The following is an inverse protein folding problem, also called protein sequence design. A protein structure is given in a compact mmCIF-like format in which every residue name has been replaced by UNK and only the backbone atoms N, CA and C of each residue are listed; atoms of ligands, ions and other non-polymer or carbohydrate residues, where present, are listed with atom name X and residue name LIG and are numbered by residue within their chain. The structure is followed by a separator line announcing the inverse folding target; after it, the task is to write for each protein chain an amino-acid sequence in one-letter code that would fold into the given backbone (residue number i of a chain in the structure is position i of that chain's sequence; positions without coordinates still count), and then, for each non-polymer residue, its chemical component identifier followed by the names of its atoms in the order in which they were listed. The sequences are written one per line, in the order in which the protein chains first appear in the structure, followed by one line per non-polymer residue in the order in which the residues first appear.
data_IF_298864183270
#
_entry.id   IF_298864183270
#
_cell.length_a   1.000
_cell.length_b   1.000
_cell.length_c   1.000
_cell.angle_alpha   90.00
_cell.angle_beta   90.00
_cell.angle_gamma   90.00
#
_symmetry.space_group_name_H-M   'P 1'
#
loop_
_entity.id
_entity.type
_entity.pdbx_description
1 polymer ?
#
# COMPACT_ATOMS: atom_id res chain seq x y z
N UNK A 1 -15.78 -15.42 2.17
CA UNK A 1 -14.42 -16.37 2.29
C UNK A 1 -13.15 -15.21 1.36
N UNK A 2 -12.54 -14.94 2.09
CA UNK A 2 -11.13 -14.18 1.25
C UNK A 2 -10.64 -15.19 0.56
N UNK A 3 -10.16 -14.71 -0.66
CA UNK A 3 -9.64 -16.26 -1.90
C UNK A 3 -8.23 -14.99 -2.44
N UNK A 4 -7.05 -15.11 -2.16
CA UNK A 4 -6.04 -14.89 -3.21
C UNK A 4 -5.73 -15.00 -4.22
N UNK A 5 -5.78 -14.46 -5.26
CA UNK A 5 -5.01 -14.99 -6.59
C UNK A 5 -3.87 -14.61 -6.84
N UNK A 6 -2.49 -14.73 -7.16
CA UNK A 6 -1.33 -14.73 -7.56
C UNK A 6 -1.05 -13.61 -8.68
N UNK A 7 -1.82 -12.72 -8.47
CA UNK A 7 -1.88 -11.60 -9.88
C UNK A 7 -2.91 -10.85 -9.06
N UNK A 8 -2.52 -9.13 -9.64
CA UNK A 8 -2.89 -8.18 -9.10
C UNK A 8 -4.07 -8.16 -9.47
N UNK A 9 -5.21 -7.38 -8.68
CA UNK A 9 -6.89 -6.98 -9.17
C UNK A 9 -6.79 -6.21 -10.23
N UNK A 10 -6.18 -5.24 -10.97
CA UNK A 10 -5.92 -4.68 -11.77
C UNK A 10 -4.63 -4.49 -12.26
N UNK A 11 -4.29 -4.56 -13.30
CA UNK A 11 -2.58 -4.68 -13.98
C UNK A 11 -2.17 -3.06 -13.12
N UNK A 12 -0.86 -2.87 -13.41
CA UNK A 12 0.14 -1.76 -13.17
C UNK A 12 1.29 -2.05 -14.24
N UNK A 13 1.26 -0.93 -15.36
CA UNK A 13 2.59 -0.80 -16.16
C UNK A 13 2.46 0.60 -16.04
N UNK A 14 3.81 0.91 -15.22
CA UNK A 14 4.55 2.42 -15.67
C UNK A 14 5.70 2.13 -16.07
N UNK A 15 5.79 3.15 -17.26
CA UNK A 15 6.75 2.89 -18.51
C UNK A 15 7.96 3.75 -17.76
N UNK A 16 7.80 4.92 -17.33
CA UNK A 16 8.69 6.10 -16.80
C UNK A 16 9.07 5.66 -15.25
N UNK A 17 10.31 5.58 -14.70
CA UNK A 17 10.90 5.74 -13.25
C UNK A 17 10.35 7.26 -12.69
N UNK A 18 9.75 7.33 -11.66
CA UNK A 18 10.16 8.60 -11.13
C UNK A 18 9.61 8.35 -9.28
N UNK A 19 10.84 8.84 -9.40
CA UNK A 19 11.09 8.63 -7.30
C UNK A 19 10.15 9.98 -6.47
N UNK A 20 9.91 10.80 -7.32
CA UNK A 20 9.06 12.02 -7.13
C UNK A 20 7.75 11.52 -7.07
N UNK A 21 6.90 11.04 -7.72
CA UNK A 21 5.78 10.48 -7.36
C UNK A 21 5.51 9.07 -6.54
N UNK A 22 6.73 8.37 -6.26
CA UNK A 22 6.49 7.05 -5.41
C UNK A 22 6.61 7.83 -3.87
N UNK A 23 7.33 9.06 -3.70
CA UNK A 23 7.48 9.92 -2.48
C UNK A 23 5.85 10.07 -2.40
N UNK A 24 5.22 10.91 -3.05
CA UNK A 24 3.75 11.31 -3.14
C UNK A 24 2.31 10.24 -2.60
N UNK A 25 3.07 8.74 -3.64
CA UNK A 25 2.03 8.02 -3.36
C UNK A 25 2.14 7.25 -2.44
N UNK A 26 3.50 7.01 -1.93
CA UNK A 26 3.75 5.96 -0.17
C UNK A 26 2.60 6.20 0.80
N UNK A 27 1.67 7.56 1.15
CA UNK A 27 1.02 7.52 1.94
C UNK A 27 -0.32 6.98 2.02
N UNK A 28 -0.66 6.43 0.41
CA UNK A 28 -1.83 5.49 0.46
C UNK A 28 -1.40 4.13 0.64
N UNK A 29 0.17 3.40 0.86
CA UNK A 29 0.55 2.27 1.38
C UNK A 29 -0.06 2.05 2.46
N UNK A 30 0.88 2.60 3.93
CA UNK A 30 0.20 2.31 5.29
C UNK A 30 -0.09 4.06 5.90
N UNK A 31 -0.49 3.86 6.59
CA UNK A 31 -0.87 5.44 7.73
C UNK A 31 -2.61 5.48 7.49
N UNK A 32 -2.52 6.83 8.05
CA UNK A 32 -4.17 6.68 8.76
C UNK A 32 -4.91 6.98 6.75
N UNK A 33 -4.23 7.32 5.93
CA UNK A 33 -5.15 7.32 4.69
C UNK A 33 -4.50 6.22 3.97
N UNK A 34 -4.08 5.48 4.11
CA UNK A 34 -3.20 4.54 2.86
C UNK A 34 -4.58 3.20 3.38
N UNK A 35 -4.14 2.17 2.33
CA UNK A 35 -4.85 0.94 2.10
C UNK A 35 -5.31 -0.08 3.05
N UNK A 36 -3.79 -0.06 3.83
CA UNK A 36 -3.57 -1.04 4.52
C UNK A 36 -4.65 -0.64 6.13
N UNK A 37 -4.61 1.10 6.50
CA UNK A 37 -5.98 1.56 7.95
C UNK A 37 -7.06 1.35 7.13
N UNK A 38 -7.17 1.50 5.66
CA UNK A 38 -8.53 1.14 4.76
C UNK A 38 -9.09 -0.03 5.61
N UNK A 39 -8.41 -0.92 5.32
CA UNK A 39 -8.23 -2.57 5.47
C UNK A 39 -9.06 -2.88 6.99
N UNK A 40 -8.04 -2.24 7.69
CA UNK A 40 -8.19 -2.72 9.21
C UNK A 40 -9.67 -1.65 9.84
N UNK A 41 -10.00 -0.66 9.44
CA UNK A 41 -10.58 -0.23 10.05
C UNK A 41 -12.18 -0.71 9.48
N UNK A 42 -12.59 -1.03 8.71
CA UNK A 42 -13.64 -1.80 7.84
C UNK A 42 -13.75 -3.52 8.25
N UNK A 43 -12.26 -4.06 8.33
CA UNK A 43 -12.55 -5.19 8.96
C UNK A 43 -13.14 -5.00 10.30
N UNK A 44 -12.64 -4.40 11.35
CA UNK A 44 -13.03 -3.93 13.01
C UNK A 44 -14.37 -3.81 12.64
N UNK A 45 -14.68 -2.93 12.11
CA UNK A 45 -15.88 -2.21 11.95
C UNK A 45 -17.00 -3.28 12.05
N UNK A 46 -16.62 -4.31 11.01
CA UNK A 46 -17.95 -5.31 10.82
C UNK A 46 -18.57 -6.10 12.23
N UNK A 47 -17.22 -5.77 13.02
CA UNK A 47 -17.81 -6.99 14.29
C UNK A 47 -18.64 -6.28 15.23
N UNK A 48 -18.83 -4.62 14.80
CA UNK A 48 -19.59 -3.82 16.16
C UNK A 48 -20.56 -3.64 15.05
N UNK A 49 -21.09 -3.96 14.32
CA UNK A 49 -22.08 -3.65 13.08
C UNK A 49 -23.44 -4.71 13.38
N UNK A 50 -24.67 -3.76 13.87
CA UNK A 50 -26.00 -4.67 14.45
C UNK A 50 -26.39 -5.31 13.41
N UNK A 51 -26.23 -5.01 12.16
CA UNK A 51 -26.76 -5.06 10.84
C UNK A 51 -26.32 -5.86 9.85
N UNK A 52 -26.87 -7.67 9.49
CA UNK A 52 -25.61 -8.18 9.09
C UNK A 52 -24.77 -8.23 7.64
N UNK A 53 -26.11 -7.61 6.62
CA UNK A 53 -25.73 -6.91 5.87
C UNK A 53 -24.68 -6.13 5.33
N UNK A 54 -24.83 -5.24 6.42
CA UNK A 54 -23.67 -4.07 6.59
C UNK A 54 -22.17 -4.85 7.09
N UNK A 55 -22.56 -5.47 7.97
CA UNK A 55 -21.28 -6.56 8.01
C UNK A 55 -20.81 -7.19 6.85
N UNK A 56 -21.68 -8.08 6.20
CA UNK A 56 -21.00 -8.29 4.69
C UNK A 56 -20.71 -7.68 3.99
N UNK A 57 -21.04 -6.23 3.87
CA UNK A 57 -20.18 -5.67 2.70
C UNK A 57 -18.92 -4.64 3.44
N UNK A 58 -18.87 -4.44 4.65
CA UNK A 58 -17.29 -4.36 5.24
C UNK A 58 -16.55 -5.30 4.99
N UNK A 59 -16.70 -6.70 5.34
CA UNK A 59 -16.02 -7.66 5.25
C UNK A 59 -15.64 -7.65 3.48
N UNK A 60 -16.56 -7.02 2.81
CA UNK A 60 -16.06 -7.49 1.38
C UNK A 60 -14.73 -6.14 1.20
N UNK A 61 -15.27 -5.28 1.39
CA UNK A 61 -14.66 -3.83 0.88
C UNK A 61 -13.44 -3.85 1.96
N UNK A 62 -12.95 -4.51 3.31
CA UNK A 62 -12.17 -4.48 3.34
C UNK A 62 -11.38 -5.64 3.36
N UNK A 63 -11.54 -6.76 2.92
CA UNK A 63 -10.43 -7.38 2.26
C UNK A 63 -10.04 -7.12 0.57
N UNK A 64 -11.04 -5.99 -0.21
CA UNK A 64 -10.37 -5.27 -1.18
C UNK A 64 -9.28 -4.44 -1.18
N UNK A 65 -9.53 -4.04 0.31
CA UNK A 65 -8.71 -2.84 0.54
C UNK A 65 -7.13 -3.87 0.32
N UNK A 66 -7.05 -5.18 0.40
CA UNK A 66 -5.35 -5.76 0.88
C UNK A 66 -5.45 -5.66 -0.54
N UNK A 67 -6.15 -6.01 -1.52
CA UNK A 67 -6.05 -6.44 -3.20
C UNK A 67 -5.50 -4.47 -3.79
N UNK A 68 -5.80 -3.73 -3.55
CA UNK A 68 -5.27 -2.02 -3.36
C UNK A 68 -4.11 -2.06 -2.69
N UNK A 69 -3.97 -2.66 -1.69
CA UNK A 69 -2.44 -2.98 -1.02
C UNK A 69 -1.18 -3.12 -2.03
N UNK A 70 -1.74 -4.30 -2.45
CA UNK A 70 -0.69 -4.77 -3.52
C UNK A 70 -0.81 -4.26 -4.46
N UNK A 71 -1.72 -3.50 -5.22
CA UNK A 71 -1.25 -2.61 -6.45
C UNK A 71 -0.23 -1.47 -6.28
N UNK A 72 -0.73 -0.77 -4.80
CA UNK A 72 0.09 0.25 -4.67
C UNK A 72 1.88 -0.29 -4.14
N UNK A 73 1.74 -1.31 -3.90
CA UNK A 73 3.04 -1.97 -3.78
C UNK A 73 3.66 -1.69 -5.38
N UNK A 74 2.71 -2.78 -6.28
CA UNK A 74 3.36 -2.37 -7.91
C UNK A 74 4.20 -1.16 -8.31
N UNK A 75 2.80 -0.36 -7.90
CA UNK A 75 3.06 1.00 -8.54
C UNK A 75 4.43 1.49 -7.95
N UNK A 76 4.64 1.44 -6.93
CA UNK A 76 5.93 1.71 -6.33
C UNK A 76 7.41 1.39 -6.25
N UNK A 77 7.16 -0.01 -6.51
CA UNK A 77 7.80 -1.18 -7.10
C UNK A 77 8.83 -0.06 -8.61
N UNK A 78 7.68 -0.15 -9.73
CA UNK A 78 7.72 0.22 -10.93
C UNK A 78 8.30 1.55 -11.14
N UNK A 79 8.03 2.74 -10.07
CA UNK A 79 8.12 4.13 -9.94
C UNK A 79 9.74 4.43 -9.60
N UNK A 80 9.96 3.61 -8.76
CA UNK A 80 11.44 2.69 -8.38
C UNK A 80 12.50 2.26 -8.96
N UNK A 81 12.04 1.58 -10.07
CA UNK A 81 13.14 0.72 -11.09
C UNK A 81 14.07 1.52 -11.41
N UNK A 82 15.09 0.92 -11.30
CA UNK A 82 16.91 1.20 -11.24
C UNK A 82 16.74 2.97 -9.95
N UNK A 83 16.13 3.41 -9.51
CA UNK A 83 16.64 4.21 -8.60
C UNK A 83 18.09 4.15 -8.14
N UNK A 84 18.81 4.67 -8.11
CA UNK A 84 19.81 5.11 -7.01
C UNK A 84 19.35 5.85 -5.95
N UNK A 85 20.89 5.48 -4.47
CA UNK A 85 20.25 6.30 -3.41
C UNK A 85 20.11 7.63 -3.42
N UNK A 86 20.83 8.42 -4.58
CA UNK A 86 20.83 9.79 -4.22
C UNK A 86 19.56 9.80 -4.73
N UNK A 87 19.25 9.56 -5.49
CA UNK A 87 17.75 9.81 -6.48
C UNK A 87 16.83 9.65 -5.23
N UNK A 88 16.84 8.62 -4.31
CA UNK A 88 15.69 8.49 -2.92
C UNK A 88 15.86 10.14 -2.79
N UNK A 89 17.16 10.19 -1.75
CA UNK A 89 17.34 11.23 -1.44
C UNK A 89 16.46 12.82 -1.68
N UNK A 90 16.94 12.69 -3.22
CA UNK A 90 16.47 14.03 -3.83
C UNK A 90 14.74 14.21 -4.10
N UNK A 91 14.38 12.85 -3.93
CA UNK A 91 12.92 12.71 -4.21
C UNK A 91 12.56 12.61 -2.98
N UNK A 92 12.91 13.14 -1.73
CA UNK A 92 12.58 12.66 -0.56
C UNK A 92 11.99 11.68 0.02
N UNK A 93 12.61 10.25 -0.61
CA UNK A 93 11.95 8.91 -0.53
C UNK A 93 12.81 7.89 0.70
N UNK A 94 13.73 8.26 0.74
CA UNK A 94 14.95 7.64 1.46
C UNK A 94 14.63 6.89 2.52
N UNK A 95 13.66 7.91 3.72
CA UNK A 95 12.73 7.12 4.92
C UNK A 95 12.04 6.59 4.72
N UNK A 96 11.45 5.78 3.59
CA UNK A 96 10.36 4.80 3.09
C UNK A 96 11.50 3.75 2.08
N UNK A 97 12.22 3.59 1.91
CA UNK A 97 13.17 3.08 0.67
C UNK A 97 14.83 2.39 1.17
N UNK A 98 14.29 0.69 0.99
CA UNK A 98 16.09 0.34 1.26
C UNK A 98 16.66 0.52 0.31
N UNK A 99 16.38 -0.59 -0.89
CA UNK A 99 16.55 -0.55 -1.91
C UNK A 99 15.95 -1.23 -2.79
N UNK A 100 16.20 -1.58 -4.17
CA UNK A 100 15.31 -2.49 -5.33
C UNK A 100 15.30 -3.90 -4.73
N UNK A 101 15.91 -4.45 -3.94
CA UNK A 101 15.89 -6.02 -3.42
C UNK A 101 15.51 -6.28 -2.32
N UNK A 102 15.29 -5.25 -1.46
CA UNK A 102 15.03 -4.91 0.09
C UNK A 102 13.35 -4.11 -0.30
N UNK A 103 13.30 -3.33 -1.17
CA UNK A 103 11.89 -2.83 -0.98
C UNK A 103 11.38 -1.65 -0.22
N UNK A 104 10.53 -1.89 0.83
CA UNK A 104 10.06 -0.59 1.40
C UNK A 104 10.98 -1.09 3.06
N UNK A 105 11.18 0.19 3.33
CA UNK A 105 11.34 0.04 5.24
C UNK A 105 10.00 -0.67 5.70
N UNK A 106 10.18 -1.30 6.98
CA UNK A 106 9.29 -1.80 7.54
C UNK A 106 8.57 0.05 8.19
N UNK A 107 7.21 -0.81 8.39
CA UNK A 107 6.48 0.51 8.76
C UNK A 107 5.47 0.24 10.04
N UNK A 108 4.85 0.97 10.64
CA UNK A 108 3.81 0.76 11.81
C UNK A 108 2.79 0.84 10.62
N UNK A 109 1.58 0.55 11.91
CA UNK A 109 0.29 1.10 10.96
C UNK A 109 -0.04 2.51 10.69
N UNK A 110 0.60 3.29 11.63
CA UNK A 110 0.08 4.40 11.53
C UNK A 110 0.91 5.19 10.04
N UNK A 111 2.22 4.28 9.50
CA UNK A 111 2.80 4.76 8.22
C UNK A 111 4.30 5.41 8.83
N UNK A 112 4.38 4.96 9.84
CA UNK A 112 6.04 5.02 10.48
C UNK A 112 6.49 4.59 10.15
N UNK A 113 7.83 4.62 9.21
CA UNK A 113 8.68 3.93 9.09
C UNK A 113 9.48 3.40 10.54
N UNK A 114 9.90 2.57 10.70
CA UNK A 114 11.12 1.48 11.83
C UNK A 114 12.29 2.16 11.73
N UNK A 115 12.74 2.99 13.37
CA UNK A 115 14.19 3.21 13.26
C UNK A 115 15.02 2.01 13.37
#
# INVERSE_FOLDING_TARGET
MWTYEKRLQFPVNIKTACPKTAQLIISQFGGPDGELAASMRYLSQRYSMPCRKISGLLTDIGTEELAHLEIICSIIFQLTRNMKPEDARTAGFDAYYIDHTAALWPQSAGGVPFN
#
